data_IF_729847559276
#
_entry.id   IF_729847559276
#
_cell.length_a   1.000
_cell.length_b   1.000
_cell.length_c   1.000
_cell.angle_alpha   90.00
_cell.angle_beta   90.00
_cell.angle_gamma   90.00
#
_symmetry.space_group_name_H-M   'P 1'
#
loop_
_entity.id
_entity.type
_entity.pdbx_description
1 polymer ?
#
# COMPACT_ATOMS: atom_id res chain seq x y z
N UNK A 1 -40.06 23.03 55.39
CA UNK A 1 -39.17 23.02 54.90
C UNK A 1 -38.54 22.88 53.81
N UNK A 2 -38.50 23.53 52.25
CA UNK A 2 -38.46 23.27 51.08
C UNK A 2 -37.39 22.63 50.22
N UNK A 3 -37.44 22.13 50.10
CA UNK A 3 -36.35 20.96 48.64
C UNK A 3 -36.28 22.43 48.13
N UNK A 4 -34.19 22.39 47.78
CA UNK A 4 -33.83 22.97 46.74
C UNK A 4 -34.07 22.09 45.34
N UNK A 5 -33.73 22.22 44.50
CA UNK A 5 -33.97 20.92 43.41
C UNK A 5 -32.60 22.06 42.72
N UNK A 6 -32.22 21.12 42.48
CA UNK A 6 -30.02 21.30 41.39
C UNK A 6 -30.86 20.37 40.13
N UNK A 7 -31.04 20.73 38.98
CA UNK A 7 -30.91 19.76 37.68
C UNK A 7 -29.84 20.22 37.22
N UNK A 8 -29.14 18.45 36.81
CA UNK A 8 -27.60 18.64 36.88
C UNK A 8 -27.80 17.73 34.99
N UNK A 9 -27.21 18.41 34.06
CA UNK A 9 -27.53 18.23 32.57
C UNK A 9 -26.69 17.29 32.27
N UNK A 10 -27.26 16.31 31.58
CA UNK A 10 -26.39 15.03 31.38
C UNK A 10 -24.84 15.46 30.11
N UNK A 11 -23.95 14.84 31.10
CA UNK A 11 -22.86 14.51 29.88
C UNK A 11 -22.60 14.23 28.63
N UNK A 12 -22.87 14.25 27.80
CA UNK A 12 -22.90 13.33 26.49
C UNK A 12 -21.60 13.35 26.18
N UNK A 13 -20.86 12.46 26.50
CA UNK A 13 -19.69 11.87 26.60
C UNK A 13 -19.31 11.28 24.84
N UNK A 14 -19.21 12.37 24.13
CA UNK A 14 -19.00 11.62 22.47
C UNK A 14 -17.42 11.15 22.70
N UNK A 15 -17.68 9.71 23.07
CA UNK A 15 -16.36 8.98 22.54
C UNK A 15 -16.13 9.12 21.00
N UNK A 16 -15.09 10.04 21.06
CA UNK A 16 -14.42 9.88 20.02
C UNK A 16 -13.60 9.19 20.44
N UNK A 17 -13.91 7.30 19.15
CA UNK A 17 -12.65 6.78 18.74
C UNK A 17 -12.06 7.41 17.91
N UNK A 18 -10.58 8.07 18.52
CA UNK A 18 -9.77 8.55 17.66
C UNK A 18 -8.85 7.10 17.25
N UNK A 19 -9.54 6.93 15.95
CA UNK A 19 -8.92 6.06 15.10
C UNK A 19 -7.54 6.52 15.35
N UNK A 20 -6.74 5.60 16.53
CA UNK A 20 -5.35 5.67 16.02
C UNK A 20 -5.00 5.39 14.30
N UNK A 21 -4.06 6.39 13.38
CA UNK A 21 -3.87 6.08 12.30
C UNK A 21 -2.82 4.63 12.28
N UNK A 22 -3.57 3.57 11.29
CA UNK A 22 -2.72 2.18 11.35
C UNK A 22 -1.67 2.94 10.79
N UNK A 23 -0.71 2.25 11.02
CA UNK A 23 0.46 2.22 10.60
C UNK A 23 0.99 2.53 9.34
N UNK A 24 1.31 3.06 8.94
CA UNK A 24 0.97 3.87 7.41
C UNK A 24 2.80 2.88 6.78
N UNK A 25 3.32 1.41 7.49
CA UNK A 25 4.25 0.68 7.83
C UNK A 25 4.95 0.41 6.42
N UNK A 26 3.74 -0.27 5.91
CA UNK A 26 3.66 -1.09 4.86
C UNK A 26 4.27 -0.31 3.32
N UNK A 27 3.91 0.59 2.92
CA UNK A 27 3.87 1.23 1.43
C UNK A 27 4.81 2.27 1.41
N UNK A 28 5.06 2.87 2.46
CA UNK A 28 6.38 3.70 2.99
C UNK A 28 8.15 3.27 2.80
N UNK A 29 8.38 2.37 2.71
CA UNK A 29 9.27 1.06 2.61
C UNK A 29 9.96 2.13 1.26
N UNK A 30 11.26 2.04 1.36
CA UNK A 30 12.50 2.45 -0.30
C UNK A 30 12.57 0.79 -0.04
N UNK A 31 12.66 0.85 -1.37
CA UNK A 31 12.71 -0.08 -2.57
C UNK A 31 14.26 -0.13 -2.77
N UNK A 32 13.98 0.88 -4.00
CA UNK A 32 15.44 1.41 -4.67
C UNK A 32 15.61 3.07 -4.91
N UNK A 33 16.57 3.82 -5.21
CA UNK A 33 16.40 5.20 -5.72
C UNK A 33 17.44 4.69 -7.08
N UNK A 34 17.37 5.77 -7.68
CA UNK A 34 17.91 6.27 -9.13
C UNK A 34 18.03 7.69 -8.97
N UNK A 35 19.16 8.40 -9.15
CA UNK A 35 20.09 9.50 -9.22
C UNK A 35 20.85 9.61 -10.50
N UNK A 36 21.01 11.02 -11.28
CA UNK A 36 21.25 11.43 -12.03
C UNK A 36 22.97 11.86 -11.79
N UNK A 37 24.13 11.45 -12.19
CA UNK A 37 25.23 11.77 -11.81
C UNK A 37 25.42 13.13 -12.13
N UNK A 38 24.80 14.16 -12.76
CA UNK A 38 24.83 15.29 -13.29
C UNK A 38 24.34 16.64 -12.14
N UNK A 39 25.01 17.09 -11.66
CA UNK A 39 23.99 18.22 -10.60
C UNK A 39 22.88 19.06 -11.52
N UNK A 40 22.01 19.33 -10.64
CA UNK A 40 21.20 20.48 -11.40
C UNK A 40 21.86 21.89 -10.57
N UNK A 41 22.40 22.79 -11.58
CA UNK A 41 23.51 24.11 -12.02
C UNK A 41 22.13 25.28 -11.65
N UNK A 42 22.19 25.52 -11.21
CA UNK A 42 20.97 26.32 -10.34
C UNK A 42 21.22 27.85 -10.20
N UNK A 43 21.92 28.43 -10.47
CA UNK A 43 22.76 29.97 -10.14
C UNK A 43 21.60 31.35 -10.10
N UNK A 44 20.51 30.60 -10.67
CA UNK A 44 18.88 32.04 -9.94
C UNK A 44 17.90 31.11 -9.43
N UNK A 45 17.87 30.22 -9.37
CA UNK A 45 17.07 29.46 -8.58
C UNK A 45 16.13 28.94 -9.06
N UNK A 46 16.00 29.32 -10.51
CA UNK A 46 14.54 28.82 -11.31
C UNK A 46 14.51 27.58 -11.24
N UNK A 47 15.50 26.72 -11.52
CA UNK A 47 15.56 25.34 -11.52
C UNK A 47 14.84 24.66 -10.21
N UNK A 48 15.09 25.05 -8.91
CA UNK A 48 14.73 24.66 -7.60
C UNK A 48 12.94 25.24 -7.75
N UNK A 49 12.92 26.33 -7.89
CA UNK A 49 11.57 26.59 -7.75
C UNK A 49 10.45 25.76 -8.86
N UNK A 50 11.20 25.90 -10.14
CA UNK A 50 10.06 24.74 -11.18
C UNK A 50 9.71 23.28 -10.05
N UNK A 51 11.21 22.83 -9.63
CA UNK A 51 11.17 21.29 -9.19
C UNK A 51 10.29 21.20 -7.78
N UNK A 52 10.30 22.37 -7.25
CA UNK A 52 9.50 22.74 -6.35
C UNK A 52 7.80 22.61 -6.65
N UNK A 53 7.80 23.47 -7.86
CA UNK A 53 6.12 23.18 -8.17
C UNK A 53 5.83 22.07 -8.79
N UNK A 54 6.43 21.39 -9.40
CA UNK A 54 6.87 20.19 -10.10
C UNK A 54 6.01 19.25 -9.18
N UNK A 55 6.95 18.74 -7.89
CA UNK A 55 7.17 18.03 -6.49
C UNK A 55 5.04 18.42 -6.28
N UNK A 56 5.54 19.62 -5.70
CA UNK A 56 3.94 19.95 -5.10
C UNK A 56 2.55 19.80 -6.20
N UNK A 57 2.87 19.87 -7.14
CA UNK A 57 1.71 19.85 -8.14
C UNK A 57 1.69 18.14 -7.89
N UNK A 58 2.45 17.25 -8.47
CA UNK A 58 2.80 15.31 -8.13
C UNK A 58 2.26 15.25 -7.03
N UNK A 59 2.41 15.76 -5.84
CA UNK A 59 1.99 15.30 -4.23
C UNK A 59 0.44 15.84 -4.57
N UNK A 60 -0.20 17.20 -5.13
CA UNK A 60 -1.47 17.12 -3.98
C UNK A 60 -2.39 16.31 -5.33
N UNK A 61 -1.88 15.93 -6.45
CA UNK A 61 -2.79 15.26 -7.64
C UNK A 61 -2.76 13.87 -7.02
N UNK A 62 -1.85 13.34 -6.63
CA UNK A 62 -1.88 11.86 -5.92
C UNK A 62 -3.44 11.45 -4.90
N UNK A 63 -3.80 12.61 -4.28
CA UNK A 63 -4.89 12.53 -3.47
C UNK A 63 -6.55 12.28 -4.57
N UNK A 64 -6.30 11.88 -5.59
CA UNK A 64 -7.42 11.62 -6.66
C UNK A 64 -6.96 10.88 -7.87
N UNK A 65 -5.67 10.81 -7.87
CA UNK A 65 -5.46 9.89 -9.12
C UNK A 65 -4.60 8.97 -8.53
N UNK A 66 -4.48 7.54 -9.08
CA UNK A 66 -3.08 6.83 -9.01
C UNK A 66 -1.98 6.95 -10.20
N UNK A 67 -2.17 7.93 -10.87
CA UNK A 67 -0.96 8.03 -11.97
C UNK A 67 -1.24 9.68 -12.41
N UNK A 68 -0.25 10.28 -12.24
CA UNK A 68 -0.16 11.25 -12.86
C UNK A 68 1.26 12.04 -13.11
N UNK A 69 1.01 12.26 -14.66
CA UNK A 69 2.57 13.30 -14.73
C UNK A 69 2.12 14.54 -15.46
N UNK A 70 3.19 15.81 -15.04
CA UNK A 70 3.38 16.61 -15.98
C UNK A 70 4.94 17.44 -15.87
N UNK A 71 4.59 18.87 -16.49
CA UNK A 71 5.81 19.59 -16.49
C UNK A 71 5.69 20.73 -15.66
N UNK A 72 6.91 21.65 -14.88
CA UNK A 72 7.14 22.70 -14.85
C UNK A 72 8.36 23.56 -15.43
N UNK A 73 8.17 24.77 -15.39
CA UNK A 73 9.46 25.86 -15.98
C UNK A 73 9.10 25.89 -17.80
N UNK A 74 9.55 26.12 -18.29
CA UNK A 74 9.42 27.41 -19.47
C UNK A 74 11.01 27.24 -20.06
N UNK A 75 10.61 26.84 -21.51
CA UNK A 75 12.04 27.35 -22.39
C UNK A 75 13.07 26.39 -22.08
N UNK A 76 14.24 26.71 -21.58
CA UNK A 76 15.45 25.60 -21.27
C UNK A 76 15.17 24.76 -19.60
N UNK A 77 14.22 25.75 -18.96
CA UNK A 77 14.29 25.14 -17.41
C UNK A 77 12.98 24.18 -17.26
N UNK A 78 12.44 23.82 -18.42
CA UNK A 78 11.53 22.50 -18.53
C UNK A 78 11.86 21.65 -17.50
N UNK A 79 10.89 21.02 -16.45
CA UNK A 79 11.15 19.74 -16.27
C UNK A 79 9.77 18.76 -16.32
N UNK A 80 10.02 18.05 -16.54
CA UNK A 80 8.85 16.91 -16.61
C UNK A 80 9.06 15.69 -15.25
N UNK A 81 7.67 15.43 -14.87
CA UNK A 81 7.65 14.13 -13.46
C UNK A 81 6.72 13.76 -13.64
N UNK A 82 6.65 12.41 -12.76
CA UNK A 82 5.74 11.92 -12.67
C UNK A 82 5.40 11.15 -11.64
N UNK A 83 4.65 10.53 -11.34
CA UNK A 83 4.14 9.37 -10.13
C UNK A 83 3.13 8.37 -10.36
N UNK A 84 3.51 7.18 -9.81
CA UNK A 84 3.01 5.86 -9.81
C UNK A 84 2.29 5.02 -9.17
N UNK A 85 1.30 5.54 -8.22
CA UNK A 85 0.96 4.23 -6.66
C UNK A 85 1.05 2.73 -7.51
N UNK A 86 0.61 2.16 -6.33
CA UNK A 86 0.42 0.48 -6.74
C UNK A 86 -1.14 0.33 -7.08
N UNK A 87 -1.64 -0.19 -7.89
CA UNK A 87 -2.76 0.25 -8.34
C UNK A 87 -3.94 -0.48 -7.04
N UNK A 88 -4.08 -1.03 -6.51
CA UNK A 88 -4.76 -1.62 -5.10
C UNK A 88 -4.56 -0.04 -4.19
N UNK A 89 -4.13 0.56 -4.50
CA UNK A 89 -4.24 1.31 -3.30
C UNK A 89 -5.56 2.57 -3.20
N UNK A 90 -5.65 2.72 -2.12
CA UNK A 90 -6.82 4.16 -2.03
C UNK A 90 -6.18 5.38 -2.14
N UNK A 91 -7.02 6.43 -2.85
CA UNK A 91 -6.25 7.82 -2.89
C UNK A 91 -5.83 8.35 -1.93
N UNK A 92 -6.19 8.03 -0.60
CA UNK A 92 -5.67 8.53 0.86
C UNK A 92 -3.90 7.81 1.28
N UNK A 93 -4.11 6.46 0.50
CA UNK A 93 -2.89 5.80 0.71
C UNK A 93 -1.98 6.29 -0.35
N UNK A 94 -2.04 6.41 -1.60
CA UNK A 94 -1.68 7.00 -2.71
C UNK A 94 -0.43 8.46 -2.25
N UNK A 95 -1.40 9.23 -1.48
CA UNK A 95 -1.60 10.59 -1.06
C UNK A 95 -0.25 10.29 -0.01
N UNK A 96 -0.45 9.56 0.99
CA UNK A 96 0.44 9.56 1.86
C UNK A 96 2.03 8.60 1.31
N UNK A 97 1.38 7.52 0.93
CA UNK A 97 2.82 7.29 -0.18
C UNK A 97 4.02 8.35 -1.02
N UNK A 98 2.92 9.05 -1.90
CA UNK A 98 3.96 10.05 -2.61
C UNK A 98 4.44 11.17 -1.99
N UNK A 99 3.53 11.45 -0.94
CA UNK A 99 3.99 12.95 -0.46
C UNK A 99 5.68 12.99 0.67
N UNK A 100 5.60 11.38 0.50
CA UNK A 100 6.79 10.82 1.54
C UNK A 100 8.07 11.20 0.44
N UNK A 101 7.92 11.53 -1.07
CA UNK A 101 9.47 11.14 -1.29
C UNK A 101 10.16 12.69 -2.27
N UNK A 102 9.48 13.38 -2.17
CA UNK A 102 10.33 15.15 -2.13
C UNK A 102 10.94 14.99 -0.89
N UNK A 103 11.01 14.81 0.15
CA UNK A 103 11.93 15.02 1.27
C UNK A 103 13.06 13.73 1.64
N UNK A 104 12.78 12.55 0.49
CA UNK A 104 13.30 11.69 0.40
C UNK A 104 14.39 11.62 -0.52
N UNK A 105 13.82 12.44 -1.86
CA UNK A 105 14.30 12.84 -3.06
C UNK A 105 15.89 13.84 -2.78
N UNK A 106 15.69 14.93 -1.64
CA UNK A 106 16.90 15.81 -1.64
C UNK A 106 17.64 14.90 0.21
N UNK A 107 17.11 14.29 0.39
CA UNK A 107 18.05 13.34 1.23
C UNK A 107 19.26 12.06 0.74
N UNK A 108 18.27 11.91 -0.42
CA UNK A 108 18.99 10.35 -1.17
C UNK A 108 19.88 10.79 -2.39
N UNK A 109 19.15 11.63 -3.38
CA UNK A 109 19.77 12.36 -4.28
C UNK A 109 20.57 13.69 -4.34
N UNK A 110 20.05 14.72 -3.17
CA UNK A 110 20.37 15.56 -3.04
C UNK A 110 20.40 16.62 -4.42
N UNK A 111 20.51 17.24 -4.79
CA UNK A 111 20.44 18.33 -6.28
C UNK A 111 20.97 18.30 -7.59
N UNK A 112 20.23 16.82 -8.44
CA UNK A 112 20.72 16.49 -9.68
C UNK A 112 19.11 16.56 -10.27
N UNK A 113 19.89 16.81 -12.12
CA UNK A 113 19.04 16.97 -12.93
C UNK A 113 18.13 16.08 -12.74
N UNK A 114 17.68 14.79 -12.46
CA UNK A 114 16.61 13.59 -12.90
C UNK A 114 16.83 12.36 -11.41
N UNK A 115 15.62 12.01 -11.22
CA UNK A 115 15.85 11.61 -9.68
C UNK A 115 14.88 10.66 -9.84
N UNK A 116 14.63 9.00 -9.47
CA UNK A 116 13.56 8.19 -8.83
C UNK A 116 13.66 7.67 -7.52
N UNK A 117 12.83 7.48 -6.79
CA UNK A 117 12.92 6.46 -5.80
C UNK A 117 11.34 5.95 -5.98
N UNK A 118 11.55 4.97 -5.36
CA UNK A 118 10.46 3.74 -5.51
C UNK A 118 10.09 3.60 -4.16
N UNK A 119 9.26 3.95 -3.39
CA UNK A 119 8.33 3.22 -2.67
C UNK A 119 7.73 1.74 -2.38
N UNK A 120 7.48 0.70 -1.41
CA UNK A 120 6.33 -0.06 -1.78
C UNK A 120 5.24 0.31 -2.23
N UNK A 121 4.81 1.34 -2.21
CA UNK A 121 3.37 1.41 -2.72
C UNK A 121 3.41 2.51 -3.81
N UNK A 122 4.50 3.02 -4.08
CA UNK A 122 4.29 3.98 -5.32
C UNK A 122 5.95 4.62 -5.58
N UNK A 123 6.06 4.96 -6.60
CA UNK A 123 7.14 5.48 -6.98
C UNK A 123 6.87 7.00 -7.56
N UNK A 124 8.05 7.90 -7.48
CA UNK A 124 7.98 9.29 -8.56
C UNK A 124 9.20 9.29 -8.69
N UNK A 125 9.38 9.94 -10.27
CA UNK A 125 10.24 10.33 -10.87
C UNK A 125 10.56 11.52 -12.03
N UNK A 126 11.99 12.13 -11.67
CA UNK A 126 11.56 13.60 -12.36
C UNK A 126 12.77 13.82 -13.07
N UNK A 127 12.54 14.77 -14.20
CA UNK A 127 13.91 15.12 -15.08
C UNK A 127 13.69 16.03 -15.60
N UNK A 128 15.14 17.00 -16.08
CA UNK A 128 14.99 17.63 -17.19
C UNK A 128 15.00 17.16 -18.49
N UNK A 129 14.14 18.04 -19.32
CA UNK A 129 13.85 17.89 -20.69
C UNK A 129 14.97 17.35 -21.33
N UNK A 130 15.24 15.79 -22.01
CA UNK A 130 16.30 16.11 -22.84
C UNK A 130 17.40 15.14 -22.25
N UNK A 131 17.37 15.29 -20.77
CA UNK A 131 18.40 13.89 -20.22
C UNK A 131 19.03 12.97 -20.62
N UNK A 132 18.07 11.94 -20.14
CA UNK A 132 18.50 10.47 -21.53
C UNK A 132 17.00 9.92 -21.41
N UNK A 133 17.28 9.38 -22.99
CA UNK A 133 15.88 8.20 -23.67
C UNK A 133 16.92 6.84 -22.94
N UNK A 134 15.61 6.20 -21.77
CA UNK A 134 15.69 4.75 -21.40
C UNK A 134 14.96 3.52 -21.89
N UNK A 135 15.20 2.47 -22.05
CA UNK A 135 14.04 1.55 -22.69
C UNK A 135 13.70 1.37 -21.84
N UNK A 136 11.99 1.06 -22.25
CA UNK A 136 10.63 0.85 -20.98
C UNK A 136 11.07 -0.68 -20.29
N UNK A 137 12.06 -1.40 -21.03
CA UNK A 137 12.00 -2.86 -20.22
C UNK A 137 13.57 -2.83 -19.79
N UNK A 138 14.42 -1.83 -19.43
CA UNK A 138 15.38 -1.71 -18.80
C UNK A 138 15.45 -1.94 -17.04
N UNK A 139 16.13 -3.00 -16.73
CA UNK A 139 16.16 -3.56 -15.51
C UNK A 139 16.76 -2.36 -15.07
N UNK A 140 15.86 -1.68 -13.67
CA UNK A 140 16.22 -0.82 -12.51
C UNK A 140 16.68 -1.69 -11.46
N UNK A 141 15.71 -2.78 -10.99
CA UNK A 141 16.45 -2.70 -9.71
C UNK A 141 15.33 -4.52 -9.56
N UNK A 142 16.13 -5.44 -8.55
CA UNK A 142 15.41 -6.37 -8.81
C UNK A 142 15.91 -7.03 -6.55
N UNK A 143 14.82 -7.50 -6.55
CA UNK A 143 15.03 -8.15 -4.99
C UNK A 143 14.30 -9.66 -5.37
N UNK A 144 15.34 -11.00 -5.14
CA UNK A 144 14.99 -12.26 -4.99
C UNK A 144 14.87 -12.61 -3.55
N UNK A 145 13.77 -13.59 -3.31
CA UNK A 145 13.78 -14.38 -1.91
C UNK A 145 14.80 -15.64 -1.79
N UNK A 146 14.29 -16.14 -0.80
CA UNK A 146 14.58 -17.25 -0.33
C UNK A 146 15.17 -18.67 -1.50
N UNK A 147 15.69 -19.25 -1.79
CA UNK A 147 15.97 -20.07 -2.34
C UNK A 147 14.70 -21.27 -2.20
N UNK A 148 14.58 -22.24 -3.60
CA UNK A 148 13.75 -23.39 -2.80
C UNK A 148 14.39 -24.45 -2.52
N UNK A 149 13.94 -24.85 -1.26
CA UNK A 149 14.24 -26.02 -0.74
C UNK A 149 13.50 -26.61 -1.77
N UNK A 150 14.80 -27.96 -1.71
CA UNK A 150 14.22 -29.64 -2.56
C UNK A 150 12.97 -30.00 -2.77
N UNK A 151 11.73 -29.53 -2.40
CA UNK A 151 10.45 -29.37 -2.31
C UNK A 151 9.53 -28.35 -2.77
N UNK A 152 8.96 -28.86 -4.16
CA UNK A 152 7.81 -28.47 -5.16
C UNK A 152 7.90 -28.56 -6.33
N UNK A 153 7.64 -30.21 -6.85
CA UNK A 153 7.83 -30.14 -8.55
C UNK A 153 7.21 -29.63 -9.53
N UNK A 154 5.78 -28.42 -9.20
CA UNK A 154 5.66 -27.46 -9.47
C UNK A 154 5.86 -26.00 -9.23
N UNK A 155 6.34 -25.38 -8.52
CA UNK A 155 6.88 -24.06 -8.72
C UNK A 155 7.14 -23.33 -9.49
N UNK A 156 7.48 -23.98 -10.76
CA UNK A 156 7.93 -23.18 -12.09
C UNK A 156 6.70 -23.41 -12.56
N UNK A 157 5.72 -24.25 -12.84
CA UNK A 157 4.95 -24.06 -13.80
C UNK A 157 3.43 -23.14 -12.96
N UNK A 158 3.55 -23.06 -11.93
CA UNK A 158 2.56 -22.06 -10.86
C UNK A 158 3.31 -20.57 -11.46
N UNK A 159 4.23 -20.30 -11.65
CA UNK A 159 4.82 -19.63 -12.06
C UNK A 159 4.32 -18.96 -12.93
N UNK A 160 4.93 -19.98 -14.12
CA UNK A 160 4.95 -19.32 -15.33
C UNK A 160 3.11 -19.33 -15.85
N UNK A 161 1.92 -19.73 -14.85
CA UNK A 161 0.83 -20.06 -15.09
C UNK A 161 0.61 -18.36 -14.73
N UNK A 162 0.90 -18.07 -13.65
CA UNK A 162 0.53 -16.78 -12.73
C UNK A 162 0.72 -15.60 -13.58
N UNK A 163 2.31 -15.72 -13.68
CA UNK A 163 2.53 -14.86 -15.30
C UNK A 163 1.58 -14.74 -16.37
N UNK A 164 1.17 -15.69 -16.82
CA UNK A 164 0.34 -15.58 -18.02
C UNK A 164 -1.35 -14.95 -17.80
N UNK A 165 -1.45 -15.00 -16.32
CA UNK A 165 -2.58 -14.54 -15.89
C UNK A 165 -2.18 -12.91 -15.81
N UNK A 166 -1.60 -12.15 -15.58
CA UNK A 166 -0.86 -11.12 -15.29
C UNK A 166 -0.66 -10.47 -16.76
N UNK A 167 0.17 -11.05 -17.55
CA UNK A 167 0.27 -10.94 -19.00
C UNK A 167 -1.42 -10.70 -19.80
N UNK A 168 -1.96 -11.50 -19.69
CA UNK A 168 -3.89 -11.47 -19.90
C UNK A 168 -4.66 -10.23 -20.02
N UNK A 169 -4.18 -10.17 -18.50
CA UNK A 169 -5.36 -8.85 -17.55
C UNK A 169 -4.75 -7.67 -18.19
N UNK A 170 -3.28 -7.63 -18.15
CA UNK A 170 -2.65 -6.22 -18.89
C UNK A 170 -3.29 -5.96 -19.88
N UNK A 171 -2.77 -6.95 -21.03
CA UNK A 171 -3.33 -6.43 -22.19
C UNK A 171 -4.96 -6.58 -22.70
N UNK A 172 -5.58 -7.33 -22.05
CA UNK A 172 -7.19 -7.55 -22.38
C UNK A 172 -7.93 -7.06 -21.48
N UNK A 173 -7.28 -7.06 -20.37
CA UNK A 173 -8.23 -6.65 -19.13
C UNK A 173 -8.63 -4.82 -19.07
N UNK A 174 -9.48 -4.43 -18.10
CA UNK A 174 -9.51 -2.95 -18.31
C UNK A 174 -8.55 -1.84 -17.80
N UNK A 175 -7.37 -2.09 -16.88
CA UNK A 175 -7.01 -1.97 -15.77
C UNK A 175 -5.35 -2.20 -16.41
N UNK A 176 -4.13 -1.52 -15.99
CA UNK A 176 -2.49 -1.55 -16.60
C UNK A 176 -1.80 -2.36 -15.21
N UNK A 177 -3.24 -2.81 -13.89
CA UNK A 177 -2.80 -3.24 -12.76
C UNK A 177 -2.88 -4.87 -12.71
N UNK A 178 -2.68 -5.48 -12.16
CA UNK A 178 -3.17 -6.65 -11.96
C UNK A 178 -2.48 -7.38 -10.20
N UNK A 179 -3.58 -7.86 -9.64
CA UNK A 179 -3.50 -9.04 -8.58
C UNK A 179 -4.23 -10.09 -8.81
N UNK A 180 -3.11 -11.32 -8.10
CA UNK A 180 -3.89 -12.59 -8.27
C UNK A 180 -3.19 -13.60 -7.43
N UNK A 181 -3.45 -15.00 -7.60
CA UNK A 181 -3.07 -15.68 -7.14
C UNK A 181 -3.67 -17.29 -8.58
N UNK A 182 -2.16 -18.08 -8.16
CA UNK A 182 -2.68 -19.63 -9.17
C UNK A 182 -1.70 -20.22 -7.78
N UNK A 183 -3.42 -21.12 -7.31
CA UNK A 183 -2.69 -21.88 -6.16
C UNK A 183 -1.73 -21.33 -5.35
N UNK A 184 -0.93 -22.16 -4.98
CA UNK A 184 -0.17 -21.24 -3.91
C UNK A 184 0.72 -20.61 -4.18
N UNK A 185 0.61 -19.81 -5.48
CA UNK A 185 1.35 -18.46 -6.06
C UNK A 185 0.98 -17.33 -6.03
N UNK A 186 1.32 -16.07 -4.96
CA UNK A 186 0.69 -15.00 -5.36
C UNK A 186 1.61 -14.20 -6.44
N UNK A 187 0.93 -13.05 -7.05
CA UNK A 187 1.48 -12.52 -8.14
C UNK A 187 0.85 -10.98 -8.06
N UNK A 188 1.58 -9.78 -8.49
CA UNK A 188 1.28 -8.90 -8.94
C UNK A 188 1.88 -7.70 -10.10
N UNK A 189 1.09 -7.43 -11.17
CA UNK A 189 2.23 -7.33 -12.18
C UNK A 189 1.54 -5.49 -12.71
N UNK A 190 2.19 -4.44 -13.08
CA UNK A 190 1.75 -3.44 -13.49
C UNK A 190 2.45 -2.16 -14.25
N UNK A 191 2.37 -1.52 -15.06
CA UNK A 191 2.93 -0.91 -16.32
C UNK A 191 2.42 0.85 -15.58
N UNK A 192 3.65 1.49 -15.95
CA UNK A 192 3.13 2.84 -15.84
C UNK A 192 2.16 3.36 -16.40
N UNK A 193 1.26 4.20 -15.99
CA UNK A 193 -0.07 4.40 -16.68
C UNK A 193 -0.19 5.56 -17.67
N UNK A 194 1.02 5.67 -18.51
CA UNK A 194 0.92 5.98 -19.85
C UNK A 194 1.30 5.03 -20.75
N UNK A 195 1.37 4.18 -20.61
CA UNK A 195 1.69 2.87 -21.48
C UNK A 195 0.32 2.59 -22.52
N UNK A 196 0.57 1.99 -23.28
CA UNK A 196 -0.29 1.24 -24.37
C UNK A 196 -0.99 -0.29 -23.80
N UNK A 197 -1.50 -0.72 -23.82
CA UNK A 197 -1.90 -1.95 -23.64
C UNK A 197 -1.02 -3.32 -24.33
N UNK A 198 -0.09 -2.87 -25.33
CA UNK A 198 -0.22 -4.10 -26.38
C UNK A 198 2.06 -3.59 -25.71
N UNK A 199 2.09 -2.64 -25.54
CA UNK A 199 3.27 -1.51 -25.09
C UNK A 199 3.76 -2.34 -23.87
N UNK A 200 2.31 -2.40 -22.77
CA UNK A 200 2.39 -2.87 -21.02
C UNK A 200 2.30 -4.44 -21.50
N UNK A 201 1.63 -4.79 -22.55
CA UNK A 201 2.05 -6.85 -22.42
C UNK A 201 3.50 -6.88 -22.55
N UNK A 202 4.28 -6.13 -23.82
CA UNK A 202 5.42 -6.48 -24.07
C UNK A 202 6.70 -5.95 -22.33
N UNK A 203 6.38 -5.53 -22.25
CA UNK A 203 6.91 -4.96 -20.56
C UNK A 203 6.81 -5.68 -19.89
N UNK A 204 5.57 -6.66 -19.37
CA UNK A 204 5.09 -7.28 -18.46
C UNK A 204 6.02 -8.64 -18.79
N UNK A 205 5.98 -8.92 -20.19
CA UNK A 205 6.81 -10.20 -20.78
C UNK A 205 8.28 -9.89 -20.96
N UNK A 206 9.18 -8.76 -21.07
CA UNK A 206 10.04 -8.55 -20.21
C UNK A 206 10.38 -8.81 -18.94
N UNK A 207 9.56 -8.42 -18.01
CA UNK A 207 9.77 -8.71 -16.56
C UNK A 207 9.48 -9.77 -16.12
N UNK A 208 8.68 -10.43 -16.67
CA UNK A 208 9.26 -11.84 -16.27
C UNK A 208 9.80 -13.02 -16.88
N UNK A 209 10.49 -12.56 -17.80
CA UNK A 209 11.73 -12.71 -18.62
C UNK A 209 13.17 -12.79 -17.16
N UNK A 210 13.02 -11.67 -17.28
CA UNK A 210 13.83 -10.63 -16.09
C UNK A 210 13.97 -12.03 -15.09
N UNK A 211 12.62 -11.84 -14.12
CA UNK A 211 12.07 -12.75 -12.83
C UNK A 211 12.78 -14.28 -13.07
N UNK A 212 13.04 -15.21 -14.33
CA UNK A 212 13.25 -16.07 -14.49
C UNK A 212 14.83 -16.19 -14.58
N UNK A 213 15.53 -14.94 -15.72
CA UNK A 213 16.64 -15.13 -15.43
C UNK A 213 17.42 -14.63 -14.75
N UNK A 214 16.79 -13.51 -13.32
CA UNK A 214 17.42 -13.47 -12.16
C UNK A 214 17.05 -13.91 -11.15
N UNK A 215 16.52 -14.36 -10.70
CA UNK A 215 15.71 -14.94 -9.40
C UNK A 215 14.75 -16.47 -9.85
N UNK A 216 15.43 -17.21 -11.18
CA UNK A 216 14.92 -18.02 -11.09
C UNK A 216 14.69 -19.64 -10.34
N UNK A 217 15.37 -19.18 -9.08
CA UNK A 217 15.65 -20.12 -8.36
C UNK A 217 14.85 -19.58 -6.78
N UNK A 218 14.53 -18.43 -7.33
CA UNK A 218 13.87 -18.01 -5.98
C UNK A 218 12.41 -18.13 -5.51
N UNK A 219 12.02 -18.42 -4.64
CA UNK A 219 10.44 -18.63 -4.35
C UNK A 219 9.42 -17.48 -3.80
N UNK A 220 10.24 -16.24 -4.01
CA UNK A 220 9.86 -14.61 -4.47
C UNK A 220 10.59 -13.91 -5.49
N UNK A 221 9.75 -13.11 -5.68
CA UNK A 221 10.57 -12.21 -6.07
C UNK A 221 10.36 -10.71 -6.54
N UNK A 222 10.45 -9.96 -6.83
CA UNK A 222 10.22 -8.27 -7.02
C UNK A 222 10.92 -8.04 -8.77
N UNK A 223 10.87 -7.84 -9.72
CA UNK A 223 11.17 -7.10 -11.06
C UNK A 223 10.53 -6.35 -10.81
N UNK A 224 11.73 -4.97 -11.40
CA UNK A 224 10.95 -3.38 -11.65
C UNK A 224 11.86 -2.95 -12.79
N UNK A 225 11.81 -3.02 -13.87
CA UNK A 225 11.66 -2.46 -15.38
C UNK A 225 11.26 -0.67 -15.46
N UNK A 226 11.66 -0.04 -16.47
CA UNK A 226 11.48 1.08 -16.57
C UNK A 226 10.20 1.93 -16.02
N UNK A 227 8.98 1.40 -17.19
CA UNK A 227 7.59 1.22 -17.47
C UNK A 227 7.16 0.07 -16.33
N UNK A 228 7.32 -0.83 -15.72
CA UNK A 228 6.59 -1.79 -15.70
C UNK A 228 7.44 -3.02 -14.15
N UNK A 229 6.58 -3.49 -13.37
CA UNK A 229 7.16 -4.63 -12.25
C UNK A 229 6.25 -5.73 -12.64
N UNK A 230 6.62 -6.98 -12.08
CA UNK A 230 6.29 -7.59 -11.41
C UNK A 230 6.88 -8.32 -10.11
N UNK A 231 5.52 -8.47 -9.31
CA UNK A 231 6.00 -9.51 -8.07
C UNK A 231 5.46 -10.44 -7.94
N UNK A 232 5.87 -11.88 -6.92
CA UNK A 232 5.47 -13.13 -6.94
C UNK A 232 5.93 -13.13 -5.84
N UNK A 233 5.14 -13.94 -5.06
CA UNK A 233 5.33 -15.09 -3.57
C UNK A 233 5.05 -15.91 -3.61
N UNK A 234 5.54 -17.37 -3.43
CA UNK A 234 5.21 -18.63 -3.34
C UNK A 234 4.77 -19.18 -1.75
N UNK A 235 3.77 -19.59 -1.45
CA UNK A 235 3.31 -20.12 -0.15
C UNK A 235 2.96 -21.63 -0.50
N UNK A 236 4.38 -22.68 -0.04
CA UNK A 236 3.97 -23.69 -0.31
C UNK A 236 3.05 -24.18 0.77
N UNK A 237 2.10 -25.50 0.35
CA UNK A 237 0.82 -26.07 1.15
C UNK A 237 1.84 -27.33 1.82
N UNK A 238 2.58 -26.61 3.02
CA UNK A 238 2.30 -27.39 4.20
C UNK A 238 1.97 -28.31 4.67
N UNK A 239 2.08 -29.87 3.45
CA UNK A 239 1.05 -30.89 3.55
C UNK A 239 0.46 -31.19 5.12
N UNK A 240 -0.71 -31.08 5.05
CA UNK A 240 -1.23 -31.30 6.17
C UNK A 240 -0.68 -32.99 6.68
N UNK A 241 0.05 -33.26 7.94
CA UNK A 241 0.66 -34.33 8.85
C UNK A 241 -0.87 -34.62 9.69
N UNK A 242 -1.75 -35.63 8.54
CA UNK A 242 -2.65 -36.39 9.38
C UNK A 242 -2.52 -36.48 11.18
N UNK A 243 -3.12 -35.45 11.42
CA UNK A 243 -3.07 -35.31 12.99
C UNK A 243 -4.71 -33.83 12.63
N UNK A 244 -5.65 -35.14 13.15
CA UNK A 244 -7.20 -34.03 13.32
C UNK A 244 -6.51 -33.79 14.77
N UNK A 245 -5.96 -32.33 15.03
CA UNK A 245 -6.14 -32.02 16.68
C UNK A 245 -6.51 -31.11 16.36
N UNK A 246 -7.91 -30.97 16.53
CA UNK A 246 -8.36 -29.00 16.63
C UNK A 246 -7.65 -28.31 17.47
N UNK A 247 -6.50 -27.83 17.03
CA UNK A 247 -5.44 -26.51 17.32
C UNK A 247 -6.73 -25.39 17.66
N UNK A 248 -6.85 -25.01 18.21
CA UNK A 248 -7.33 -23.99 19.51
C UNK A 248 -6.49 -22.79 18.46
N UNK A 249 -7.40 -21.71 17.80
CA UNK A 249 -6.78 -20.81 17.67
C UNK A 249 -6.46 -19.62 18.45
N UNK A 250 -4.74 -18.96 18.49
CA UNK A 250 -4.30 -17.76 19.06
C UNK A 250 -5.44 -16.90 18.64
N UNK A 251 -5.25 -16.59 19.77
CA UNK A 251 -5.74 -15.13 20.83
C UNK A 251 -5.90 -14.04 19.41
N UNK A 252 -6.55 -13.33 18.70
CA UNK A 252 -7.15 -11.86 18.02
C UNK A 252 -8.76 -11.57 18.34
N UNK A 253 -9.54 -12.36 18.50
CA UNK A 253 -10.65 -11.77 18.99
C UNK A 253 -11.71 -12.22 20.09
N UNK A 254 -11.24 -11.56 21.18
CA UNK A 254 -11.50 -11.67 22.63
C UNK A 254 -12.30 -10.49 23.04
N UNK A 255 -12.55 -9.41 22.54
CA UNK A 255 -12.68 -7.86 22.94
C UNK A 255 -14.06 -8.26 22.69
N UNK A 256 -15.30 -8.30 21.89
CA UNK A 256 -16.19 -8.00 21.54
C UNK A 256 -17.27 -8.88 22.03
N UNK A 257 -16.89 -10.18 22.36
CA UNK A 257 -18.16 -10.68 23.35
C UNK A 257 -18.03 -10.46 24.70
N UNK A 258 -16.79 -10.41 25.12
CA UNK A 258 -16.90 -9.88 27.09
C UNK A 258 -17.19 -8.48 26.93
N UNK A 259 -17.60 -7.49 25.98
CA UNK A 259 -18.00 -5.95 26.67
C UNK A 259 -19.61 -6.36 26.64
N UNK A 260 -20.02 -7.20 25.25
CA UNK A 260 -21.40 -7.15 25.13
C UNK A 260 -22.20 -8.27 26.40
N UNK A 261 -21.37 -9.34 26.68
CA UNK A 261 -22.05 -9.78 27.93
C UNK A 261 -22.20 -8.89 29.35
N UNK A 262 -21.04 -8.02 29.56
CA UNK A 262 -20.92 -7.45 30.63
C UNK A 262 -21.84 -6.65 30.50
N UNK A 263 -22.36 -5.94 29.67
CA UNK A 263 -23.33 -4.49 30.13
C UNK A 263 -24.51 -5.32 29.59
N UNK A 264 -24.82 -6.50 28.89
CA UNK A 264 -26.32 -7.61 29.42
C UNK A 264 -26.20 -7.92 30.60
N UNK A 265 -25.33 -8.50 31.38
CA UNK A 265 -25.39 -9.06 32.87
C UNK A 265 -25.34 -7.85 33.50
N UNK A 266 -25.13 -6.29 33.64
CA UNK A 266 -24.99 -5.06 34.58
C UNK A 266 -26.52 -4.57 34.02
N UNK A 267 -26.86 -4.70 33.14
CA UNK A 267 -28.70 -4.67 32.68
C UNK A 267 -29.28 -5.48 34.03
N UNK A 268 -29.27 -6.65 33.69
CA UNK A 268 -29.94 -7.68 34.22
C UNK A 268 -30.04 -7.50 35.77
N UNK A 269 -28.31 -7.29 36.53
CA UNK A 269 -28.36 -6.68 38.13
C UNK A 269 -28.88 -5.21 38.33
N UNK A 270 -29.32 -4.17 37.04
CA UNK A 270 -29.97 -3.03 37.95
C UNK A 270 -31.60 -3.55 37.75
N UNK A 271 -31.95 -3.80 36.68
CA UNK A 271 -33.16 -4.54 36.95
C UNK A 271 -33.48 -5.00 37.91
N UNK A 272 -33.15 -6.13 37.83
CA UNK A 272 -33.09 -6.94 39.50
C UNK A 272 -33.73 -6.14 41.02
N UNK A 273 -32.45 -5.30 40.61
CA UNK A 273 -31.94 -4.37 42.25
C UNK A 273 -33.39 -3.62 42.19
N UNK A 274 -34.06 -2.73 41.25
CA UNK A 274 -35.04 -2.21 41.12
C UNK A 274 -36.35 -2.85 41.43
N UNK A 275 -36.46 -3.81 40.90
CA UNK A 275 -37.62 -4.99 41.02
C UNK A 275 -37.64 -5.46 42.50
N UNK A 276 -36.65 -5.38 43.27
CA UNK A 276 -36.29 -5.42 44.52
C UNK A 276 -36.83 -4.43 45.35
N UNK A 277 -36.21 -3.17 44.93
CA UNK A 277 -36.81 -2.44 45.43
C UNK A 277 -38.15 -2.05 45.56
N UNK A 278 -38.96 -2.27 44.54
CA UNK A 278 -40.61 -1.90 44.11
C UNK A 278 -41.10 -3.09 45.24
N UNK A 279 -40.52 -4.20 45.16
CA UNK A 279 -41.17 -5.49 46.32
C UNK A 279 -41.19 -5.18 47.41
N UNK A 280 -39.71 -4.27 47.94
CA UNK A 280 -39.77 -3.82 49.46
C UNK A 280 -40.66 -2.61 49.75
N UNK A 281 -40.65 -1.67 48.71
CA UNK A 281 -41.07 -0.32 49.08
C UNK A 281 -43.15 -0.52 48.82
N UNK A 282 -43.50 -1.96 48.70
CA UNK A 282 -44.96 -1.98 48.43
C UNK A 282 -44.90 -3.44 50.04
N UNK A 283 -44.12 -3.61 50.68
CA UNK A 283 -44.25 -3.84 52.18
C UNK A 283 -43.87 -3.00 52.86
N UNK A 284 -43.62 -1.59 52.85
CA UNK A 284 -43.42 -0.52 53.69
C UNK A 284 -44.90 0.27 53.73
N UNK A 285 -45.72 0.09 52.95
CA UNK A 285 -47.10 1.01 52.86
C UNK A 285 -48.24 -0.25 53.45
N UNK A 286 -48.10 -1.25 54.26
CA UNK A 286 -49.11 -1.73 55.25
C UNK A 286 -48.83 -1.83 56.41
N UNK A 287 -48.37 -0.85 57.17
CA UNK A 287 -48.34 -0.48 58.64
C UNK A 287 -48.84 0.91 58.88
#
# INVERSE_FOLDING_TARGET
MIRKSWYSLPFVFFWFLHLLPVSDAGITNLVFKGCAEQTLEDPSGIYSENLKSLLDSLVSESGRKAFFSTTSGEGQNVMMGLYQCRGDLSDTDCYNCVSKIPDMVEKLCGKVVASRVQLTGCYLRYEIVGFRQVSETELLYKVCGSKKDSYDDGFEERRESAFGMVESDVKNGGDLFYRGSYQSLYVLGQCEGDLGKDDCGDCMKSAEDQAKAECGDSVSAQIYLHKCFISYSFYPERGASSSAESLRQPETQRTIALVVGGFAALGFLIASFLFLKSLLKRKGEKY
#
